data_IF_688842160125
#
_entry.id   IF_688842160125
#
_cell.length_a   1.000
_cell.length_b   1.000
_cell.length_c   1.000
_cell.angle_alpha   90.00
_cell.angle_beta   90.00
_cell.angle_gamma   90.00
#
_symmetry.space_group_name_H-M   'P 1'
#
loop_
_entity.id
_entity.type
_entity.pdbx_description
1 polymer ?
#
# COMPACT_ATOMS: atom_id res chain seq x y z
N UNK A 1 -18.46 7.61 11.03
CA UNK A 1 -17.78 7.47 13.04
C UNK A 1 -17.73 5.91 13.19
N UNK A 2 -18.89 4.97 13.05
CA UNK A 2 -18.53 3.81 13.31
C UNK A 2 -17.77 2.85 12.30
N UNK A 3 -17.04 3.14 11.38
CA UNK A 3 -16.54 2.64 10.38
C UNK A 3 -15.45 2.40 10.85
N UNK A 4 -14.72 3.91 10.79
CA UNK A 4 -13.38 4.49 11.13
C UNK A 4 -13.22 3.84 13.05
N UNK A 5 -14.05 4.17 13.81
CA UNK A 5 -13.73 3.63 14.96
C UNK A 5 -12.93 1.99 14.71
N UNK A 6 -14.08 1.20 14.16
CA UNK A 6 -13.51 -0.37 13.77
C UNK A 6 -12.26 -0.08 12.68
N UNK A 7 -11.88 0.54 12.17
CA UNK A 7 -10.61 0.48 11.29
C UNK A 7 -9.56 0.69 12.05
N UNK A 8 -9.60 2.03 13.27
CA UNK A 8 -8.70 2.10 13.56
C UNK A 8 -8.17 0.89 15.57
N UNK A 9 -9.26 0.35 15.43
CA UNK A 9 -9.16 -0.94 16.82
C UNK A 9 -9.03 -1.94 16.06
N UNK A 10 -8.94 -2.64 14.49
CA UNK A 10 -8.50 -3.41 13.51
C UNK A 10 -7.04 -2.85 13.60
N UNK A 11 -6.63 -1.66 12.84
CA UNK A 11 -5.52 -1.30 12.72
C UNK A 11 -4.37 -1.57 13.70
N UNK A 12 -5.15 -1.15 15.41
CA UNK A 12 -4.18 -1.12 16.52
C UNK A 12 -3.17 -2.42 16.78
N UNK A 13 -4.14 -3.56 16.28
CA UNK A 13 -3.87 -4.92 16.18
C UNK A 13 -2.36 -5.41 15.84
N UNK A 14 -1.94 -4.66 14.40
CA UNK A 14 -0.98 -4.89 13.85
C UNK A 14 0.13 -3.60 14.65
N UNK A 15 -0.41 -2.26 14.87
CA UNK A 15 0.20 -1.57 15.01
C UNK A 15 1.02 -1.89 16.79
N UNK A 16 0.10 -2.45 17.18
CA UNK A 16 1.06 -2.80 18.56
C UNK A 16 1.97 -4.14 18.44
N UNK A 17 1.79 -4.72 17.57
CA UNK A 17 2.63 -6.10 17.33
C UNK A 17 4.31 -5.38 16.65
N UNK A 18 4.29 -4.31 16.04
CA UNK A 18 5.32 -4.21 15.73
C UNK A 18 6.03 -2.96 16.53
N UNK A 19 5.21 -2.78 17.59
CA UNK A 19 5.80 -1.31 18.34
C UNK A 19 5.58 -0.11 17.92
N UNK A 20 4.55 0.18 17.23
CA UNK A 20 4.13 1.37 16.24
C UNK A 20 3.82 2.29 17.15
N UNK A 21 3.47 3.29 17.34
CA UNK A 21 2.58 4.65 17.66
C UNK A 21 1.42 4.80 16.57
N UNK A 22 0.63 5.04 16.90
CA UNK A 22 -0.30 5.25 15.45
C UNK A 22 -0.38 6.98 15.08
N UNK A 23 0.60 7.11 14.06
CA UNK A 23 0.44 8.85 13.79
C UNK A 23 0.02 8.39 12.47
N UNK A 24 -0.70 9.40 12.02
CA UNK A 24 -0.88 10.14 10.53
C UNK A 24 -2.26 9.67 10.34
N UNK A 25 -2.63 9.86 9.09
CA UNK A 25 -4.05 9.22 8.42
C UNK A 25 -4.06 7.57 8.60
N UNK A 26 -5.25 7.42 8.41
CA UNK A 26 -5.33 5.93 7.92
C UNK A 26 -4.41 4.94 6.99
N UNK A 27 -3.89 6.01 5.58
CA UNK A 27 -2.49 5.80 4.86
C UNK A 27 -1.44 5.91 5.31
N UNK A 28 -1.32 6.99 6.05
CA UNK A 28 0.04 6.72 6.57
C UNK A 28 0.74 5.63 7.43
N UNK A 29 -0.67 5.19 8.72
CA UNK A 29 -0.54 4.63 9.49
C UNK A 29 -0.44 2.92 8.78
N UNK A 30 -0.94 2.75 7.67
CA UNK A 30 -1.24 1.33 6.47
C UNK A 30 0.12 1.22 6.20
N UNK A 31 0.74 2.54 5.83
CA UNK A 31 2.36 2.59 5.40
C UNK A 31 3.37 2.22 6.07
N UNK A 32 3.35 2.45 7.45
CA UNK A 32 4.17 2.60 8.35
C UNK A 32 4.64 0.97 9.04
N UNK A 33 2.96 0.36 9.32
CA UNK A 33 2.89 -0.82 9.24
C UNK A 33 3.51 -1.86 8.16
N UNK A 34 3.38 -1.85 6.96
CA UNK A 34 3.79 -2.46 6.01
C UNK A 34 5.08 -2.35 5.55
N UNK A 35 5.78 -1.45 6.14
CA UNK A 35 7.44 -1.38 6.35
C UNK A 35 8.05 -1.92 7.35
N UNK A 36 7.18 -1.69 8.71
CA UNK A 36 7.73 -2.69 9.84
C UNK A 36 7.40 -4.05 9.09
N UNK A 37 6.91 -4.60 8.69
CA UNK A 37 6.22 -5.93 8.60
C UNK A 37 7.26 -6.50 7.26
N UNK A 38 7.43 -5.79 7.08
CA UNK A 38 9.05 -6.19 5.32
C UNK A 38 10.53 -6.35 6.35
N UNK A 39 10.61 -5.50 7.20
CA UNK A 39 11.70 -5.43 8.09
C UNK A 39 11.74 -7.06 8.34
N UNK A 40 10.48 -7.15 9.18
CA UNK A 40 10.61 -8.51 9.94
C UNK A 40 10.72 -9.81 8.95
N UNK A 41 10.27 -9.40 7.56
CA UNK A 41 10.27 -10.67 6.55
C UNK A 41 12.04 -10.74 5.33
N UNK A 42 12.01 -9.20 5.25
CA UNK A 42 13.18 -9.53 4.40
C UNK A 42 14.55 -8.37 5.56
N UNK A 43 14.70 -9.70 6.79
CA UNK A 43 15.76 -9.68 7.28
C UNK A 43 17.44 -9.18 6.94
N UNK A 44 17.38 -7.60 7.13
CA UNK A 44 18.75 -7.19 6.43
C UNK A 44 19.07 -7.48 7.44
N UNK A 45 19.05 -7.64 8.63
CA UNK A 45 20.06 -8.19 9.74
C UNK A 45 20.90 -9.43 9.36
N UNK A 46 20.28 -10.28 8.26
CA UNK A 46 20.77 -12.08 7.51
C UNK A 46 21.78 -11.50 6.51
N UNK A 47 22.78 -10.95 6.87
CA UNK A 47 24.03 -10.00 6.14
C UNK A 47 24.30 -11.02 5.03
N UNK A 48 24.56 -12.69 5.39
CA UNK A 48 24.80 -13.45 4.92
C UNK A 48 23.81 -15.17 5.10
N UNK A 49 22.67 -15.30 4.52
CA UNK A 49 21.57 -16.38 4.47
C UNK A 49 22.03 -18.20 4.64
N UNK A 50 23.22 -17.80 3.64
CA UNK A 50 23.81 -19.07 3.39
C UNK A 50 24.83 -19.35 4.94
N UNK A 51 25.26 -18.82 5.54
CA UNK A 51 25.95 -18.99 7.07
C UNK A 51 24.89 -19.32 8.39
N UNK A 52 23.87 -19.10 7.98
CA UNK A 52 22.98 -19.50 8.82
C UNK A 52 22.82 -20.92 9.39
N UNK A 53 22.95 -21.29 10.48
CA UNK A 53 22.31 -22.63 11.18
C UNK A 53 20.75 -22.63 10.60
N UNK A 54 20.32 -24.20 10.54
CA UNK A 54 19.02 -24.05 10.37
C UNK A 54 18.17 -23.41 11.46
N UNK A 55 18.30 -23.77 12.28
CA UNK A 55 17.72 -23.19 13.62
C UNK A 55 17.50 -21.41 13.58
N UNK A 56 18.51 -20.38 13.55
CA UNK A 56 18.46 -19.59 13.17
C UNK A 56 17.37 -19.16 11.86
N UNK A 57 17.48 -20.16 10.81
CA UNK A 57 16.92 -19.71 9.69
C UNK A 57 15.12 -20.30 10.11
N UNK A 58 14.87 -21.34 10.87
CA UNK A 58 13.50 -21.53 10.73
C UNK A 58 12.86 -20.45 11.89
N UNK A 59 13.68 -20.13 13.04
CA UNK A 59 13.48 -19.18 13.77
C UNK A 59 12.96 -18.08 13.04
N UNK A 60 13.80 -17.62 11.87
CA UNK A 60 13.77 -16.42 11.09
C UNK A 60 12.34 -16.29 9.94
N UNK A 61 12.09 -17.76 9.82
CA UNK A 61 11.16 -18.13 8.90
C UNK A 61 9.89 -17.85 9.53
N UNK A 62 9.94 -18.41 10.29
CA UNK A 62 8.57 -18.46 11.38
C UNK A 62 8.13 -16.94 12.02
N UNK A 63 9.21 -15.77 12.47
CA UNK A 63 9.04 -14.73 12.76
C UNK A 63 8.73 -13.89 11.27
N UNK A 64 8.92 -14.66 9.97
CA UNK A 64 8.19 -13.88 8.83
C UNK A 64 6.90 -14.45 8.48
N UNK A 65 6.46 -15.56 9.13
CA UNK A 65 5.17 -16.18 8.93
C UNK A 65 4.00 -15.17 9.80
N UNK A 66 4.85 -15.15 11.19
CA UNK A 66 3.93 -14.27 12.20
C UNK A 66 3.62 -12.67 11.52
N UNK A 67 5.07 -12.16 11.19
CA UNK A 67 4.83 -10.63 10.46
C UNK A 67 3.68 -10.61 9.26
N UNK A 68 3.43 -11.40 8.55
CA UNK A 68 2.87 -11.73 7.28
C UNK A 68 1.28 -11.80 7.74
N UNK A 69 1.26 -12.10 8.65
CA UNK A 69 0.08 -12.90 9.21
C UNK A 69 -0.58 -11.67 10.39
N UNK A 70 -0.15 -10.84 10.74
CA UNK A 70 -0.10 -9.46 11.82
C UNK A 70 -0.45 -8.40 10.47
N UNK A 71 -0.03 -8.66 9.17
CA UNK A 71 -0.11 -7.87 8.19
C UNK A 71 -1.28 -7.52 7.81
N UNK A 72 -1.84 -8.64 7.92
CA UNK A 72 -3.56 -9.02 8.01
C UNK A 72 -4.66 -8.00 7.97
N UNK A 73 -4.46 -7.33 9.21
CA UNK A 73 -5.55 -6.26 9.73
C UNK A 73 -5.01 -5.10 8.97
N UNK A 74 -3.63 -4.57 8.53
CA UNK A 74 -3.44 -3.19 7.74
C UNK A 74 -4.11 -3.69 6.44
N UNK A 75 -4.01 -4.80 5.81
CA UNK A 75 -4.92 -5.45 4.69
C UNK A 75 -6.10 -4.73 4.72
N UNK A 76 -7.07 -5.64 5.57
CA UNK A 76 -8.12 -5.27 5.76
C UNK A 76 -8.50 -3.85 6.18
N UNK A 77 -8.04 -3.38 6.09
CA UNK A 77 -8.11 -1.33 7.06
C UNK A 77 -7.87 -0.53 5.99
N UNK A 78 -6.71 -1.08 4.84
CA UNK A 78 -6.29 -0.60 3.28
C UNK A 78 -7.50 -0.82 2.56
N UNK A 79 -8.03 -1.76 2.07
CA UNK A 79 -9.47 -2.08 1.53
C UNK A 79 -10.35 -1.36 2.00
N UNK A 80 -10.82 -1.04 2.68
CA UNK A 80 -11.65 0.27 3.30
C UNK A 80 -11.26 1.56 3.84
N UNK A 81 -9.93 2.16 3.58
CA UNK A 81 -9.61 3.74 3.71
C UNK A 81 -10.57 4.27 1.90
N UNK A 82 -10.16 3.81 1.21
CA UNK A 82 -11.15 4.24 0.04
C UNK A 82 -12.53 3.96 -0.44
N UNK A 83 -13.02 2.96 0.69
CA UNK A 83 -14.69 3.36 0.93
C UNK A 83 -15.06 4.30 1.50
N UNK A 84 -15.64 5.47 1.27
CA UNK A 84 -16.22 6.70 1.22
C UNK A 84 -17.72 6.37 1.19
N UNK A 85 -18.52 7.02 1.74
CA UNK A 85 -19.90 7.49 1.47
C UNK A 85 -20.18 8.41 0.52
N UNK A 86 -18.84 9.35 0.30
CA UNK A 86 -19.04 10.49 -0.04
C UNK A 86 -18.42 10.24 -1.71
N UNK A 87 -17.84 9.35 -1.70
CA UNK A 87 -17.11 8.72 -3.09
C UNK A 87 -18.29 8.81 -4.20
N UNK A 88 -19.21 7.22 -3.99
CA UNK A 88 -20.67 7.49 -5.08
C UNK A 88 -21.54 8.32 -5.15
N UNK A 89 -21.36 8.74 -3.87
CA UNK A 89 -22.82 10.24 -3.81
C UNK A 89 -22.64 11.26 -4.63
N UNK A 90 -20.47 11.62 -4.75
CA UNK A 90 -20.59 12.79 -5.54
C UNK A 90 -20.69 12.79 -6.94
N UNK A 91 -20.39 11.52 -7.40
CA UNK A 91 -20.66 11.18 -9.04
C UNK A 91 -21.29 9.33 -8.77
N UNK A 92 -22.63 8.89 -8.86
CA UNK A 92 -23.30 8.17 -8.76
C UNK A 92 -23.00 7.53 -10.39
N UNK A 93 -21.82 6.74 -10.41
CA UNK A 93 -21.63 5.99 -11.67
C UNK A 93 -21.17 4.58 -11.77
N UNK A 94 -21.45 3.78 -12.39
CA UNK A 94 -21.24 2.13 -12.69
C UNK A 94 -19.88 1.90 -12.30
N UNK A 95 -19.13 2.37 -12.46
CA UNK A 95 -17.50 2.13 -12.32
C UNK A 95 -17.40 2.57 -10.95
N UNK A 96 -17.68 3.33 -10.17
CA UNK A 96 -17.90 4.09 -8.64
C UNK A 96 -18.21 2.88 -7.53
N UNK A 97 -19.64 2.30 -8.52
CA UNK A 97 -20.34 1.23 -7.23
C UNK A 97 -19.64 0.25 -8.01
N UNK A 98 -19.11 -0.47 -8.77
CA UNK A 98 -18.25 -1.94 -9.39
C UNK A 98 -16.82 -1.41 -8.31
N UNK A 99 -16.48 -0.51 -8.32
CA UNK A 99 -14.64 -0.39 -7.36
C UNK A 99 -15.27 -0.35 -6.36
N UNK A 100 -16.53 0.18 -5.48
CA UNK A 100 -16.63 0.04 -3.94
C UNK A 100 -17.18 -1.43 -3.46
N UNK A 101 -18.18 -2.05 -4.68
CA UNK A 101 -18.62 -3.25 -4.31
C UNK A 101 -17.40 -4.06 -4.32
N UNK A 102 -16.37 -4.09 -5.07
CA UNK A 102 -15.21 -5.06 -4.98
C UNK A 102 -14.07 -4.90 -3.96
N UNK A 103 -14.75 -3.58 -3.41
CA UNK A 103 -13.36 -3.42 -2.26
C UNK A 103 -14.08 -4.01 -0.90
N UNK A 104 -15.62 -4.24 -0.98
CA UNK A 104 -16.32 -4.69 0.16
C UNK A 104 -16.01 -6.41 0.36
N UNK A 105 -16.08 -6.34 -1.32
CA UNK A 105 -15.85 -7.94 -1.44
C UNK A 105 -14.72 -8.13 -1.22
N UNK A 106 -13.40 -7.92 -1.18
CA UNK A 106 -12.30 -8.08 -0.94
C UNK A 106 -11.90 -8.41 0.57
N UNK A 107 -12.74 -7.52 1.63
CA UNK A 107 -13.31 -7.58 2.87
C UNK A 107 -13.87 -8.41 3.34
N UNK A 108 -14.97 -9.21 2.85
CA UNK A 108 -15.68 -9.95 2.88
C UNK A 108 -14.70 -11.54 2.86
N UNK A 109 -13.72 -11.52 1.93
CA UNK A 109 -12.69 -13.03 1.21
C UNK A 109 -12.08 -12.80 2.40
N UNK A 110 -11.31 -11.66 2.77
CA UNK A 110 -10.18 -11.79 3.62
C UNK A 110 -10.92 -12.33 4.87
N UNK A 111 -12.19 -11.72 5.43
CA UNK A 111 -12.50 -12.12 6.75
C UNK A 111 -12.66 -13.96 6.96
N UNK A 112 -13.18 -14.33 5.23
CA UNK A 112 -13.38 -15.74 5.40
C UNK A 112 -12.07 -16.84 5.22
N UNK A 113 -10.96 -16.25 4.91
CA UNK A 113 -9.67 -16.41 4.88
C UNK A 113 -9.76 -16.97 2.98
N UNK A 114 -10.14 -16.54 2.49
CA UNK A 114 -10.00 -16.78 0.86
C UNK A 114 -9.34 -15.38 0.68
N UNK A 115 -8.81 -15.97 -0.60
CA UNK A 115 -7.75 -14.83 -1.65
C UNK A 115 -8.58 -13.91 -2.56
N UNK A 116 -8.02 -12.56 -1.89
CA UNK A 116 -8.58 -11.23 -2.53
C UNK A 116 -8.04 -10.72 -3.58
N UNK A 117 -7.48 -11.91 -4.67
CA UNK A 117 -7.14 -11.91 -5.71
C UNK A 117 -7.07 -12.14 -6.37
N UNK A 118 -8.37 -13.06 -6.38
CA UNK A 118 -9.62 -13.68 -7.68
C UNK A 118 -11.26 -13.03 -7.65
N UNK A 119 -11.05 -11.83 -8.15
CA UNK A 119 -12.13 -10.70 -7.67
C UNK A 119 -13.24 -11.12 -8.70
N UNK A 120 -14.37 -11.58 -8.27
CA UNK A 120 -15.14 -11.58 -9.57
C UNK A 120 -15.19 -10.60 -10.59
N UNK A 121 -15.20 -10.97 -12.12
CA UNK A 121 -15.45 -10.34 -13.44
C UNK A 121 -16.57 -9.81 -13.38
N UNK A 122 -16.91 -8.50 -12.97
CA UNK A 122 -17.76 -7.65 -13.32
C UNK A 122 -18.37 -7.48 -15.15
N UNK A 123 -18.18 -8.55 -15.69
CA UNK A 123 -18.68 -8.30 -17.17
C UNK A 123 -17.12 -8.32 -18.28
N UNK A 124 -17.12 -8.03 -19.50
CA UNK A 124 -16.21 -8.20 -19.91
C UNK A 124 -15.36 -6.64 -20.33
N UNK A 125 -13.82 -6.92 -19.89
CA UNK A 125 -13.01 -5.96 -19.62
C UNK A 125 -12.22 -5.66 -20.91
N UNK A 126 -12.29 -4.36 -21.31
CA UNK A 126 -11.21 -3.82 -22.29
C UNK A 126 -10.09 -3.01 -21.27
N UNK A 127 -8.69 -3.74 -21.21
CA UNK A 127 -7.69 -2.26 -21.33
C UNK A 127 -7.19 -1.37 -22.03
N UNK A 128 -6.88 -0.32 -21.74
CA UNK A 128 -6.32 0.65 -22.60
C UNK A 128 -4.77 1.08 -21.75
N UNK A 129 -3.78 1.22 -22.67
CA UNK A 129 -2.44 0.80 -22.03
C UNK A 129 -1.93 2.21 -23.39
N UNK A 130 -1.35 3.01 -22.31
CA UNK A 130 -1.02 4.44 -23.11
C UNK A 130 0.59 4.15 -22.26
N UNK A 131 1.63 4.94 -22.77
CA UNK A 131 3.06 4.82 -22.67
C UNK A 131 2.96 6.59 -22.61
N UNK A 132 3.55 6.93 -21.53
CA UNK A 132 4.47 8.48 -22.12
C UNK A 132 5.45 8.35 -22.35
N UNK A 133 6.31 9.26 -22.09
CA UNK A 133 7.54 9.96 -22.27
C UNK A 133 8.28 9.60 -21.13
N UNK A 134 9.44 9.17 -21.04
CA UNK A 134 10.11 8.85 -20.17
C UNK A 134 10.47 10.13 -19.23
N UNK A 135 10.89 10.20 -18.34
CA UNK A 135 11.29 11.33 -17.38
C UNK A 135 12.55 11.03 -16.73
N UNK A 136 13.53 12.20 -16.93
CA UNK A 136 14.51 11.68 -16.99
C UNK A 136 15.35 12.10 -15.29
N UNK A 137 16.08 10.87 -14.80
CA UNK A 137 15.99 11.30 -13.12
C UNK A 137 17.31 11.74 -12.85
N UNK A 138 18.53 11.35 -14.49
CA UNK A 138 19.95 11.60 -13.93
C UNK A 138 20.15 13.70 -14.02
N UNK A 139 19.08 13.76 -15.09
CA UNK A 139 18.98 15.81 -14.51
C UNK A 139 18.74 15.87 -13.51
N UNK A 140 18.04 15.49 -13.07
CA UNK A 140 17.87 16.34 -11.05
C UNK A 140 18.54 15.64 -10.46
N UNK A 141 19.63 15.09 -10.58
CA UNK A 141 20.46 14.04 -9.70
C UNK A 141 21.72 15.01 -8.96
N UNK A 142 22.10 15.91 -9.99
CA UNK A 142 23.28 17.06 -9.18
C UNK A 142 22.30 18.15 -7.95
N UNK A 143 21.05 18.48 -8.38
CA UNK A 143 20.22 19.35 -7.30
C UNK A 143 19.96 18.57 -6.28
N UNK A 144 19.37 17.33 -6.07
CA UNK A 144 19.20 16.57 -5.40
C UNK A 144 20.49 16.10 -4.65
N UNK A 145 21.68 16.06 -4.86
CA UNK A 145 22.69 15.51 -4.04
C UNK A 145 23.25 16.76 -3.19
N UNK A 146 23.12 18.18 -3.86
CA UNK A 146 23.72 19.41 -3.83
C UNK A 146 23.41 19.81 -2.18
N UNK A 147 21.90 19.54 -1.93
CA UNK A 147 21.80 19.85 -0.68
C UNK A 147 20.57 19.44 0.39
N UNK A 148 19.94 19.31 1.26
CA UNK A 148 18.69 18.64 1.84
C UNK A 148 17.55 19.69 1.45
N UNK A 149 17.87 20.52 1.47
CA UNK A 149 16.65 20.97 1.03
C UNK A 149 16.82 21.43 -0.86
N UNK A 150 17.87 21.42 -1.99
CA UNK A 150 17.69 20.73 -2.73
C UNK A 150 17.09 19.40 -3.36
N UNK A 151 17.53 18.46 -2.23
CA UNK A 151 16.81 16.93 -2.06
C UNK A 151 15.38 17.17 -2.27
N UNK A 152 14.65 18.14 -1.44
CA UNK A 152 13.19 18.36 -1.46
C UNK A 152 12.59 18.84 -2.41
N UNK A 153 13.66 20.26 -2.95
CA UNK A 153 13.24 20.34 -4.12
C UNK A 153 12.85 19.76 -5.50
N UNK A 154 14.45 18.75 -5.69
CA UNK A 154 14.33 18.04 -6.82
C UNK A 154 13.48 16.73 -6.82
N UNK A 155 12.87 16.43 -5.94
CA UNK A 155 11.96 15.53 -5.38
C UNK A 155 10.48 16.01 -5.50
N UNK A 156 10.20 17.22 -4.97
CA UNK A 156 8.59 18.10 -5.50
C UNK A 156 8.78 17.83 -6.45
N UNK A 157 9.94 18.95 -7.45
CA UNK A 157 9.67 18.83 -8.96
C UNK A 157 9.41 18.07 -9.61
N UNK A 158 10.05 16.79 -9.58
CA UNK A 158 9.73 15.47 -10.29
C UNK A 158 8.65 14.92 -10.63
N UNK A 159 7.90 14.80 -8.98
CA UNK A 159 6.26 14.51 -8.43
C UNK A 159 5.90 15.37 -9.20
N UNK A 160 5.94 16.13 -9.65
CA UNK A 160 5.09 17.44 -10.20
C UNK A 160 4.58 17.04 -11.51
N UNK A 161 5.87 17.05 -12.03
CA UNK A 161 6.44 16.50 -13.43
C UNK A 161 5.48 15.02 -14.19
N UNK A 162 5.78 13.94 -13.09
CA UNK A 162 5.31 13.13 -13.24
C UNK A 162 3.74 13.22 -12.95
N UNK A 163 3.32 13.92 -12.21
CA UNK A 163 1.73 13.80 -11.78
C UNK A 163 0.57 14.44 -13.00
N UNK A 164 1.83 15.48 -14.14
CA UNK A 164 1.25 16.44 -15.10
C UNK A 164 1.49 14.85 -16.25
N UNK A 165 2.80 14.66 -16.12
CA UNK A 165 2.86 13.42 -17.65
C UNK A 165 1.54 12.17 -17.33
N UNK A 166 1.37 11.58 -16.13
CA UNK A 166 0.40 10.94 -15.98
C UNK A 166 -0.61 11.26 -16.22
N UNK A 167 -1.47 12.62 -15.77
CA UNK A 167 -2.70 13.52 -16.23
C UNK A 167 -3.22 13.69 -17.56
N UNK A 168 -1.68 13.81 -18.37
CA UNK A 168 -1.59 13.53 -19.76
C UNK A 168 -1.96 12.67 -20.43
N UNK A 169 -1.91 11.39 -20.09
CA UNK A 169 -2.31 10.10 -20.65
C UNK A 169 -3.65 9.51 -20.25
N UNK A 170 -4.56 10.21 -19.59
CA UNK A 170 -5.90 10.16 -19.37
C UNK A 170 -6.74 10.74 -20.02
N UNK A 171 -7.03 10.02 -21.64
CA UNK A 171 -7.60 9.73 -22.46
C UNK A 171 -9.28 10.75 -22.18
N UNK A 172 -9.85 11.53 -22.27
CA UNK A 172 -10.90 12.07 -21.77
C UNK A 172 -11.84 11.81 -22.77
#
# INVERSE_FOLDING_TARGET
ARLNALLNIVLQVAEQYFDLQPKGNFNDRCRRVEQAGWNYIFREDYKDVKSLSSLERDLGDRIAEEANLRMWHMRLVESLVAVTGNYVNEKPTAERFAETTLLIWDVVTRIRGGNPFQRPLLGKQKAKITVGEPLSISERYLVYKGSRQGARQAVADFTKDLQHAMEDLIVK
#
